data_IF_772183885814
#
_entry.id   IF_772183885814
#
_cell.length_a   1.000
_cell.length_b   1.000
_cell.length_c   1.000
_cell.angle_alpha   90.00
_cell.angle_beta   90.00
_cell.angle_gamma   90.00
#
_symmetry.space_group_name_H-M   'P 1'
#
loop_
_entity.id
_entity.type
_entity.pdbx_description
1 polymer ?
#
# COMPACT_ATOMS: atom_id res chain seq x y z
N UNK A 1 20.73 -9.38 15.67
CA UNK A 1 19.60 -10.61 15.51
C UNK A 1 18.93 -10.45 14.54
N UNK A 2 18.23 -11.36 14.04
CA UNK A 2 17.15 -11.31 13.02
C UNK A 2 16.41 -12.72 12.61
N UNK A 3 14.65 -12.08 12.76
CA UNK A 3 14.07 -13.88 12.48
C UNK A 3 13.68 -13.78 11.46
N UNK A 4 13.27 -15.05 11.19
CA UNK A 4 12.27 -15.33 9.52
C UNK A 4 10.57 -15.45 10.24
N UNK A 5 9.41 -14.41 9.84
CA UNK A 5 8.57 -14.68 9.99
C UNK A 5 7.24 -14.98 8.76
N UNK A 6 6.92 -16.20 8.58
CA UNK A 6 5.90 -16.43 8.12
C UNK A 6 4.86 -15.68 8.52
N UNK A 7 4.09 -14.85 7.44
CA UNK A 7 2.67 -14.63 7.73
C UNK A 7 1.52 -15.29 7.66
N UNK A 8 0.68 -15.43 8.40
CA UNK A 8 -0.83 -16.19 8.49
C UNK A 8 -1.83 -16.37 7.02
N UNK A 9 -2.32 -17.17 6.88
CA UNK A 9 -3.60 -16.82 5.93
C UNK A 9 -4.36 -15.94 5.85
N UNK A 10 -4.57 -15.54 4.67
CA UNK A 10 -5.70 -14.21 4.59
C UNK A 10 -6.77 -14.60 5.46
N UNK A 11 -7.84 -13.20 6.27
CA UNK A 11 -8.43 -13.29 7.26
C UNK A 11 -8.20 -13.32 7.98
N UNK A 12 -7.10 -13.29 8.77
CA UNK A 12 -5.82 -13.47 10.12
C UNK A 12 -6.45 -12.22 10.95
N UNK A 13 -6.88 -10.93 10.04
CA UNK A 13 -6.78 -9.32 10.52
C UNK A 13 -5.22 -9.04 10.71
N UNK A 14 -4.96 -7.85 11.71
CA UNK A 14 -4.01 -7.13 12.01
C UNK A 14 -3.15 -7.93 13.12
N UNK A 15 -1.66 -8.18 12.61
CA UNK A 15 -0.83 -8.56 13.56
C UNK A 15 0.01 -7.83 13.97
N UNK A 16 0.47 -8.10 15.33
CA UNK A 16 0.91 -7.02 16.08
C UNK A 16 2.32 -8.15 16.75
N UNK A 17 3.72 -7.83 16.04
CA UNK A 17 5.08 -7.77 16.77
C UNK A 17 4.95 -6.76 18.10
N UNK A 18 5.66 -7.99 19.02
CA UNK A 18 6.31 -7.34 20.63
C UNK A 18 7.16 -7.84 20.69
N UNK A 19 8.10 -6.33 21.24
CA UNK A 19 9.96 -7.01 21.66
C UNK A 19 9.57 -6.48 22.97
N UNK A 20 10.42 -7.76 23.49
CA UNK A 20 10.94 -6.97 25.31
C UNK A 20 12.34 -6.62 25.26
N UNK A 21 13.49 -5.68 26.08
CA UNK A 21 13.91 -5.51 25.66
C UNK A 21 14.44 -5.36 27.23
N UNK A 22 15.22 -6.12 28.15
CA UNK A 22 15.68 -6.02 29.29
C UNK A 22 17.53 -5.51 29.61
N UNK A 23 17.65 -4.66 29.87
CA UNK A 23 19.01 -3.92 30.32
C UNK A 23 19.36 -4.29 31.44
N UNK A 24 19.18 -4.24 32.60
CA UNK A 24 19.08 -4.86 34.03
C UNK A 24 17.72 -5.26 34.73
N UNK A 25 18.31 -5.99 36.11
CA UNK A 25 17.03 -6.68 36.84
C UNK A 25 16.02 -5.51 37.38
N UNK A 26 16.41 -4.04 37.15
CA UNK A 26 15.02 -3.13 37.33
C UNK A 26 14.58 -2.26 36.23
N UNK A 27 15.76 -2.59 35.24
CA UNK A 27 15.12 -2.14 33.85
C UNK A 27 14.58 -2.75 32.53
N UNK A 28 13.62 -2.78 32.37
CA UNK A 28 12.85 -3.40 31.26
C UNK A 28 12.17 -2.79 30.09
N UNK A 29 12.02 -2.97 29.02
CA UNK A 29 11.06 -1.59 27.76
C UNK A 29 10.23 -3.11 27.47
N UNK A 30 8.99 -3.11 27.50
CA UNK A 30 7.67 -3.61 26.67
C UNK A 30 7.24 -2.92 26.30
N UNK A 31 6.36 -3.41 25.05
CA UNK A 31 5.27 -2.59 24.48
C UNK A 31 5.06 -1.30 24.22
N UNK A 32 5.90 -0.31 24.53
CA UNK A 32 5.97 0.93 24.20
C UNK A 32 6.48 1.01 22.83
N UNK A 33 5.92 2.13 22.11
CA UNK A 33 6.23 2.72 20.63
C UNK A 33 6.94 1.76 19.73
N UNK A 34 8.39 1.92 19.53
CA UNK A 34 9.06 1.27 18.68
C UNK A 34 8.68 -0.52 19.01
N UNK A 35 8.65 -1.00 19.90
CA UNK A 35 9.13 -2.10 20.14
C UNK A 35 7.44 -2.81 19.84
N UNK A 36 6.76 -2.43 19.50
CA UNK A 36 5.25 -2.90 18.86
C UNK A 36 5.48 -2.31 17.30
N UNK A 37 5.27 -3.28 16.51
CA UNK A 37 4.67 -3.11 15.32
C UNK A 37 3.24 -3.95 14.63
N UNK A 38 2.14 -3.30 14.33
CA UNK A 38 1.15 -3.58 13.64
C UNK A 38 1.25 -3.95 12.31
N UNK A 39 0.87 -5.01 11.65
CA UNK A 39 1.12 -5.21 10.12
C UNK A 39 -0.22 -5.58 9.72
N UNK A 40 -1.02 -5.38 9.20
CA UNK A 40 -2.43 -5.62 8.66
C UNK A 40 -2.80 -6.25 7.04
N UNK A 41 -3.86 -7.20 7.04
CA UNK A 41 -4.33 -7.73 5.41
C UNK A 41 -4.01 -6.19 4.48
N UNK A 42 -3.62 -6.38 3.15
CA UNK A 42 -3.70 -4.81 2.50
C UNK A 42 -5.46 -5.19 2.02
N UNK A 43 -5.93 -4.16 2.10
CA UNK A 43 -7.18 -3.71 2.19
C UNK A 43 -7.40 -4.37 0.78
N UNK A 44 -7.84 -4.61 -0.33
CA UNK A 44 -8.31 -4.28 -1.67
C UNK A 44 -8.97 -2.87 -1.89
N UNK A 45 -7.91 -1.81 -1.49
CA UNK A 45 -8.26 -0.54 -1.97
C UNK A 45 -8.61 -1.00 -3.33
N UNK A 46 -9.63 -0.72 -3.73
CA UNK A 46 -10.14 -0.60 -4.93
C UNK A 46 -8.97 -0.20 -6.18
N UNK A 47 -8.60 -0.56 -7.31
CA UNK A 47 -7.53 -0.24 -7.99
C UNK A 47 -7.34 0.89 -8.14
N UNK A 48 -8.64 1.92 -7.95
CA UNK A 48 -8.90 3.43 -8.20
C UNK A 48 -8.73 4.29 -6.83
N UNK A 49 -8.10 3.46 -5.75
CA UNK A 49 -7.56 4.22 -4.96
C UNK A 49 -6.07 4.72 -5.16
N UNK A 50 -6.56 6.43 -5.15
CA UNK A 50 -4.95 7.19 -4.92
C UNK A 50 -4.16 6.67 -3.98
N UNK A 51 -3.18 5.98 -4.06
CA UNK A 51 -1.98 5.73 -2.71
C UNK A 51 -1.87 7.14 -2.31
N UNK A 52 -1.66 7.15 -0.82
CA UNK A 52 -0.87 8.17 -0.48
C UNK A 52 0.13 9.60 -1.15
N UNK A 53 -0.42 10.42 -1.72
CA UNK A 53 0.65 11.37 -2.63
C UNK A 53 2.19 11.50 -1.86
N UNK A 54 3.33 11.21 -2.19
CA UNK A 54 4.36 11.66 -1.77
C UNK A 54 4.71 13.18 -2.26
N UNK A 55 5.03 13.61 -1.26
CA UNK A 55 5.56 15.12 -1.49
C UNK A 55 7.21 15.21 -1.95
N UNK A 56 7.66 14.22 -1.49
CA UNK A 56 9.24 14.13 -2.02
C UNK A 56 9.17 12.97 -2.40
N UNK A 57 9.69 12.29 -3.99
CA UNK A 57 10.38 11.11 -4.22
C UNK A 57 11.63 11.40 -4.13
N UNK A 58 11.90 9.99 -3.06
CA UNK A 58 13.16 9.43 -2.60
C UNK A 58 13.95 8.30 -4.05
N UNK A 59 13.42 8.07 -4.47
CA UNK A 59 14.02 7.15 -6.00
C UNK A 59 15.34 7.53 -6.46
N UNK A 60 16.22 6.99 -6.38
CA UNK A 60 17.82 7.71 -7.70
C UNK A 60 17.93 6.98 -8.94
N UNK A 61 16.74 6.59 -8.66
CA UNK A 61 16.62 5.34 -9.92
C UNK A 61 15.13 6.50 -11.18
N UNK A 62 15.82 6.29 -12.53
CA UNK A 62 14.71 6.95 -13.29
C UNK A 62 13.81 5.90 -13.88
N UNK A 63 12.92 5.96 -14.26
CA UNK A 63 11.82 5.43 -15.25
C UNK A 63 11.37 5.99 -16.19
N UNK A 64 11.35 5.48 -17.57
CA UNK A 64 10.61 5.52 -18.54
C UNK A 64 9.02 5.08 -18.94
N UNK A 65 8.08 5.72 -19.09
CA UNK A 65 6.54 5.06 -19.66
C UNK A 65 6.59 5.72 -20.76
N UNK A 66 5.46 4.81 -21.63
CA UNK A 66 4.99 5.06 -22.90
C UNK A 66 3.45 4.90 -21.98
N UNK A 67 2.68 6.00 -22.55
CA UNK A 67 1.14 6.02 -22.35
C UNK A 67 0.80 6.17 -24.00
N UNK A 68 -0.45 5.07 -24.06
CA UNK A 68 -1.04 5.10 -25.01
C UNK A 68 -2.58 5.37 -24.62
N UNK A 69 -3.52 6.78 -25.80
CA UNK A 69 -4.97 6.65 -25.36
C UNK A 69 -5.48 5.62 -26.21
N UNK A 70 -6.44 5.10 -26.16
CA UNK A 70 -7.32 4.01 -26.93
C UNK A 70 -8.75 4.58 -26.61
N UNK A 71 -8.66 5.27 -27.72
CA UNK A 71 -10.25 5.54 -27.80
C UNK A 71 -11.41 5.20 -27.85
N UNK A 72 -12.34 4.15 -26.64
CA UNK A 72 -13.33 3.34 -27.09
C UNK A 72 -14.80 3.69 -27.10
N UNK A 73 -14.78 5.33 -27.01
CA UNK A 73 -16.12 6.05 -26.88
C UNK A 73 -16.23 6.79 -28.55
N UNK A 74 -16.92 5.81 -29.22
CA UNK A 74 -17.72 6.26 -30.66
C UNK A 74 -19.07 6.45 -30.86
N UNK A 75 -19.63 7.13 -31.65
CA UNK A 75 -21.12 7.31 -32.28
C UNK A 75 -21.37 5.99 -32.24
N UNK A 76 -20.41 4.96 -32.91
CA UNK A 76 -21.12 3.42 -33.39
C UNK A 76 -21.30 2.40 -31.83
N UNK A 77 -20.63 2.97 -30.81
CA UNK A 77 -20.00 2.10 -29.63
C UNK A 77 -21.33 2.44 -28.74
N UNK A 78 -21.63 3.90 -28.40
CA UNK A 78 -21.99 4.64 -27.79
C UNK A 78 -23.21 5.81 -28.46
N UNK A 79 -23.88 5.45 -28.91
CA UNK A 79 -24.60 6.86 -29.92
C UNK A 79 -25.62 7.62 -29.25
N UNK A 80 -26.16 7.28 -28.31
CA UNK A 80 -26.74 8.25 -27.44
C UNK A 80 -25.70 9.57 -27.10
N UNK A 81 -26.78 10.03 -27.04
CA UNK A 81 -26.12 12.18 -26.59
C UNK A 81 -24.54 12.06 -27.23
N UNK A 82 -23.89 11.32 -27.95
CA UNK A 82 -22.93 11.63 -28.33
C UNK A 82 -22.55 13.07 -29.78
N UNK A 83 -21.80 13.38 -29.54
CA UNK A 83 -21.59 14.82 -29.77
C UNK A 83 -21.53 14.40 -31.75
N UNK A 84 -22.89 15.66 -31.91
CA UNK A 84 -23.08 15.45 -33.44
C UNK A 84 -21.90 15.73 -34.41
N UNK A 85 -21.18 17.12 -33.86
CA UNK A 85 -20.99 18.14 -35.01
C UNK A 85 -18.97 18.43 -34.59
N UNK A 86 -17.94 18.47 -34.72
CA UNK A 86 -16.89 19.21 -34.55
C UNK A 86 -16.18 19.76 -35.59
#
# INVERSE_FOLDING_TARGET
>A
FQVLWIAPQKGNGCIKFKATVVESVDIWFSEDGELTKSLCEESPDSEDTQPKILRQCCTCDEAKYELTFEGLWSRNTHPKDFPADG
#
